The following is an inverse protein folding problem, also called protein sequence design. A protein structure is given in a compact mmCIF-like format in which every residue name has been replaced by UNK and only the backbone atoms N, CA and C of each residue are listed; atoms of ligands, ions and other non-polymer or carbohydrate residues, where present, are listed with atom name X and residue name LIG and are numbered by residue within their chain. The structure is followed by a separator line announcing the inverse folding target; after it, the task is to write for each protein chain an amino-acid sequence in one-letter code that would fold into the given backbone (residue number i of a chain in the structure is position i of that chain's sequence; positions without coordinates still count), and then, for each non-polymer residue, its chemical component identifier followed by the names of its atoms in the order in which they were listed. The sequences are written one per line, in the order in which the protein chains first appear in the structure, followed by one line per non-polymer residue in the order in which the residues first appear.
data_IF_828677833386
#
_entry.id   IF_828677833386
#
_cell.length_a   1.000
_cell.length_b   1.000
_cell.length_c   1.000
_cell.angle_alpha   90.00
_cell.angle_beta   90.00
_cell.angle_gamma   90.00
#
_symmetry.space_group_name_H-M   'P 1'
#
loop_
_entity.id
_entity.type
_entity.pdbx_description
1 polymer ?
#
# COMPACT_ATOMS: atom_id res chain seq x y z
N UNK A 1 4.95 -31.82 41.20
CA UNK A 1 6.92 -32.26 40.91
C UNK A 1 6.79 -32.47 39.62
N UNK A 2 8.11 -32.09 38.80
CA UNK A 2 8.98 -30.88 39.17
C UNK A 2 9.50 -30.35 37.72
N UNK A 3 9.84 -29.03 38.02
CA UNK A 3 10.16 -28.39 36.85
C UNK A 3 11.12 -28.12 35.91
N UNK A 4 11.05 -27.59 34.77
CA UNK A 4 12.48 -26.91 33.96
C UNK A 4 12.58 -28.05 32.85
N UNK A 5 13.05 -27.54 31.94
CA UNK A 5 14.12 -26.66 30.71
C UNK A 5 13.91 -25.75 30.21
N UNK A 6 13.80 -24.31 30.45
CA UNK A 6 13.67 -23.22 29.29
C UNK A 6 15.29 -23.15 28.73
N UNK A 7 15.21 -23.73 27.70
CA UNK A 7 16.47 -22.68 27.27
C UNK A 7 16.45 -21.70 25.61
N UNK A 8 16.78 -20.74 26.74
CA UNK A 8 17.74 -19.61 26.16
C UNK A 8 19.21 -19.77 25.03
N UNK A 9 18.96 -19.65 24.12
CA UNK A 9 20.20 -19.26 23.68
C UNK A 9 19.45 -18.39 22.41
N UNK A 10 20.38 -16.83 22.83
CA UNK A 10 19.93 -16.02 21.79
C UNK A 10 20.49 -15.82 20.63
N UNK A 11 19.47 -15.96 19.71
CA UNK A 11 20.39 -14.91 18.64
C UNK A 11 18.67 -13.61 18.74
N UNK A 12 19.06 -12.69 18.37
CA UNK A 12 18.22 -11.45 18.50
C UNK A 12 17.59 -10.84 17.02
N UNK A 13 16.54 -11.58 16.80
CA UNK A 13 15.58 -11.13 15.59
C UNK A 13 14.25 -10.83 16.37
N UNK A 14 14.92 -9.56 16.54
CA UNK A 14 13.59 -8.58 16.83
C UNK A 14 12.69 -8.66 15.79
N UNK A 15 11.42 -9.00 16.00
CA UNK A 15 10.53 -8.48 15.50
C UNK A 15 10.57 -7.05 14.60
N UNK A 16 10.87 -7.65 13.20
CA UNK A 16 11.24 -6.56 11.75
C UNK A 16 9.80 -7.05 11.25
N UNK A 17 8.40 -6.03 11.20
CA UNK A 17 7.30 -6.85 10.09
C UNK A 17 8.01 -6.02 8.68
N UNK A 18 8.87 -6.72 8.03
CA UNK A 18 9.03 -6.08 6.81
C UNK A 18 8.18 -5.02 5.95
N UNK A 19 8.47 -4.01 6.11
CA UNK A 19 7.98 -2.98 5.69
C UNK A 19 7.58 -2.86 4.06
N UNK A 20 6.26 -2.44 3.39
CA UNK A 20 6.08 -2.17 2.08
C UNK A 20 6.48 -0.74 1.77
N UNK A 21 7.50 -0.85 0.87
CA UNK A 21 8.21 0.34 0.56
C UNK A 21 6.73 1.34 -0.53
N UNK A 22 6.70 2.44 -0.57
CA UNK A 22 5.90 2.74 -1.77
C UNK A 22 6.84 3.91 -2.43
N UNK A 23 6.07 3.24 -3.99
CA UNK A 23 6.85 3.64 -5.36
C UNK A 23 6.49 4.79 -5.67
N UNK A 24 4.75 5.24 -5.38
CA UNK A 24 4.40 6.26 -5.80
C UNK A 24 2.96 6.16 -5.02
N UNK A 25 2.83 7.14 -4.60
CA UNK A 25 1.05 7.84 -3.86
C UNK A 25 0.84 9.48 -4.42
N UNK A 26 -0.56 8.85 -5.03
CA UNK A 26 -1.39 10.23 -5.16
C UNK A 26 -2.13 10.17 -4.41
N UNK A 27 -2.92 11.53 -3.43
CA UNK A 27 -4.03 11.60 -3.40
C UNK A 27 -4.72 12.81 -4.02
N UNK A 28 -6.42 11.90 -4.14
CA UNK A 28 -7.17 12.75 -4.79
C UNK A 28 -8.29 13.30 -3.88
N UNK A 29 -8.80 14.75 -4.32
CA UNK A 29 -10.24 14.99 -3.93
C UNK A 29 -11.19 15.59 -4.64
N UNK A 30 -12.55 15.02 -3.92
CA UNK A 30 -13.51 15.78 -4.31
C UNK A 30 -14.56 16.07 -3.26
N UNK A 31 -14.72 17.41 -2.98
CA UNK A 31 -15.31 17.77 -2.32
C UNK A 31 -14.70 17.53 -0.79
N UNK A 32 -15.58 17.05 -0.01
CA UNK A 32 -14.68 16.71 1.41
C UNK A 32 -14.48 15.43 1.52
N UNK A 33 -14.48 14.55 0.10
CA UNK A 33 -14.13 12.90 0.08
C UNK A 33 -12.31 12.96 -0.22
N UNK A 34 -11.51 12.63 0.26
CA UNK A 34 -9.96 12.06 -0.16
C UNK A 34 -9.84 10.95 -0.68
N UNK A 35 -9.26 10.34 -1.24
CA UNK A 35 -8.76 9.17 -1.75
C UNK A 35 -7.10 8.84 -2.15
N UNK A 36 -6.63 7.69 -1.69
CA UNK A 36 -5.11 7.40 -2.24
C UNK A 36 -5.38 6.55 -3.23
N UNK A 37 -4.81 6.64 -4.50
CA UNK A 37 -4.12 6.08 -5.28
C UNK A 37 -2.41 5.15 -5.47
N UNK A 38 -2.09 4.75 -5.05
CA UNK A 38 -0.72 4.05 -4.71
C UNK A 38 -0.34 2.91 -5.49
N UNK A 39 1.12 2.72 -5.23
CA UNK A 39 2.03 1.81 -5.77
C UNK A 39 2.68 1.29 -4.55
N UNK A 40 2.69 0.07 -4.36
CA UNK A 40 3.57 -0.51 -2.64
C UNK A 40 4.38 -1.70 -3.34
N UNK A 41 5.77 -1.89 -3.14
CA UNK A 41 6.61 -2.70 -3.29
C UNK A 41 6.05 -4.37 -2.31
N UNK A 42 5.23 -5.41 -2.60
CA UNK A 42 5.04 -6.39 -2.21
C UNK A 42 6.06 -6.85 -1.22
N UNK A 43 5.66 -7.57 0.03
CA UNK A 43 6.59 -8.01 1.45
C UNK A 43 7.78 -8.74 0.46
N UNK A 44 7.06 -9.82 -0.39
CA UNK A 44 7.97 -10.92 -0.58
C UNK A 44 8.96 -10.18 -1.63
N UNK A 45 8.96 -9.27 -2.30
CA UNK A 45 10.17 -8.51 -3.03
C UNK A 45 9.50 -9.47 -4.57
N UNK A 46 8.53 -10.15 -4.79
CA UNK A 46 7.90 -10.64 -5.90
C UNK A 46 7.44 -10.17 -7.14
N UNK A 47 6.93 -8.78 -6.33
CA UNK A 47 5.23 -8.23 -6.74
C UNK A 47 5.16 -7.15 -6.54
N UNK A 48 4.53 -6.26 -6.88
CA UNK A 48 3.62 -4.75 -6.34
C UNK A 48 2.05 -4.68 -6.24
N UNK A 49 1.59 -3.62 -4.97
CA UNK A 49 0.37 -3.75 -4.84
C UNK A 49 0.03 -2.56 -5.19
N UNK A 50 -0.90 -2.34 -6.14
CA UNK A 50 -1.76 -1.11 -6.30
C UNK A 50 -2.87 -0.81 -5.35
N UNK A 51 -3.26 -0.01 -4.77
CA UNK A 51 -3.61 0.15 -3.44
C UNK A 51 -4.61 1.42 -3.62
N UNK A 52 -5.94 1.45 -3.75
CA UNK A 52 -7.00 2.30 -3.84
C UNK A 52 -7.93 2.39 -2.34
N UNK A 53 -7.92 3.53 -1.75
CA UNK A 53 -7.55 3.99 -0.17
C UNK A 53 -8.60 4.94 -0.30
N UNK A 54 -9.87 4.85 0.35
CA UNK A 54 -11.05 5.72 0.31
C UNK A 54 -10.73 6.30 1.56
N UNK A 55 -10.56 7.59 2.12
CA UNK A 55 -10.52 8.00 3.74
C UNK A 55 -11.50 8.74 4.46
N UNK A 56 -12.91 8.24 3.60
CA UNK A 56 -14.10 8.31 4.54
C UNK A 56 -14.69 6.92 4.53
N UNK A 57 -14.01 5.86 4.31
CA UNK A 57 -13.90 4.69 4.32
C UNK A 57 -12.71 3.50 4.39
N UNK A 58 -12.01 3.64 5.00
CA UNK A 58 -10.72 2.37 4.64
C UNK A 58 -11.15 1.05 4.77
N UNK A 59 -12.31 0.27 5.26
CA UNK A 59 -12.81 -0.43 4.69
C UNK A 59 -13.09 -1.08 3.45
N UNK A 60 -13.89 0.01 2.48
CA UNK A 60 -13.76 -0.18 1.26
C UNK A 60 -12.55 -0.11 0.28
N UNK A 61 -10.90 -0.17 1.16
CA UNK A 61 -9.80 -0.21 0.54
C UNK A 61 -9.85 -1.50 -0.71
N UNK A 62 -9.83 -1.34 -1.86
CA UNK A 62 -9.02 -2.06 -2.98
C UNK A 62 -7.54 -2.15 -2.82
N UNK A 63 -7.11 -3.80 -3.47
CA UNK A 63 -5.57 -3.88 -3.25
C UNK A 63 -5.91 -5.03 -4.46
N UNK A 64 -5.12 -4.44 -5.47
CA UNK A 64 -4.85 -5.21 -6.99
C UNK A 64 -3.25 -5.77 -7.18
N UNK A 65 -3.24 -6.61 -6.73
CA UNK A 65 -1.13 -7.21 -6.86
C UNK A 65 -0.74 -7.36 -8.47
N UNK A 66 -0.08 -7.22 -8.76
CA UNK A 66 1.05 -7.26 -10.27
C UNK A 66 2.29 -7.99 -9.90
N UNK A 67 2.57 -8.41 -10.91
CA UNK A 67 4.23 -9.01 -10.90
C UNK A 67 4.99 -8.03 -11.11
N UNK A 68 5.27 -7.08 -12.07
CA UNK A 68 5.73 -5.94 -12.92
C UNK A 68 5.69 -5.04 -12.52
N UNK A 69 6.74 -4.04 -12.15
CA UNK A 69 6.62 -2.27 -12.13
C UNK A 69 6.06 -1.94 -12.89
N UNK A 70 6.11 -2.12 -14.39
CA UNK A 70 5.98 -1.39 -15.29
C UNK A 70 4.21 -1.50 -15.52
N UNK A 71 3.82 -2.93 -14.97
CA UNK A 71 2.22 -2.96 -15.11
C UNK A 71 1.72 -2.21 -14.16
N UNK A 72 2.31 -2.49 -12.37
CA UNK A 72 1.97 -1.59 -11.69
C UNK A 72 1.63 0.31 -11.76
N UNK A 73 2.83 0.33 -12.40
CA UNK A 73 2.64 2.29 -13.08
C UNK A 73 1.66 2.63 -14.06
N UNK A 74 1.32 1.19 -15.37
CA UNK A 74 0.77 1.35 -15.62
C UNK A 74 -1.07 1.89 -15.39
N UNK A 75 -1.29 0.62 -14.67
CA UNK A 75 -2.58 0.41 -14.10
C UNK A 75 -2.42 1.95 -13.25
N UNK A 76 -1.65 1.90 -12.08
CA UNK A 76 -1.72 3.31 -11.35
C UNK A 76 -2.31 4.64 -12.16
N UNK A 77 -1.37 4.55 -13.57
CA UNK A 77 -2.11 5.78 -14.66
C UNK A 77 -3.15 5.52 -14.90
N UNK A 78 -3.87 4.31 -15.46
CA UNK A 78 -5.08 4.11 -15.85
C UNK A 78 -6.37 4.16 -15.28
N UNK A 79 -6.25 4.37 -13.42
CA UNK A 79 -6.69 4.53 -12.46
C UNK A 79 -7.00 6.17 -12.41
N UNK A 80 -5.66 6.78 -12.27
CA UNK A 80 -5.34 8.13 -12.14
C UNK A 80 -6.40 8.97 -12.94
N UNK A 81 -6.21 8.60 -14.41
CA UNK A 81 -7.08 8.92 -15.21
C UNK A 81 -8.55 8.92 -15.28
N UNK A 82 -8.65 7.82 -14.63
CA UNK A 82 -10.56 7.68 -14.39
C UNK A 82 -10.80 8.38 -13.20
N UNK A 83 -10.07 8.48 -12.45
CA UNK A 83 -10.56 9.14 -11.13
C UNK A 83 -10.51 10.84 -11.85
N UNK A 84 -9.56 11.28 -12.43
CA UNK A 84 -9.51 12.47 -13.16
C UNK A 84 -10.91 12.38 -14.02
N UNK A 85 -11.20 11.79 -15.01
CA UNK A 85 -12.64 11.97 -16.05
C UNK A 85 -13.89 11.82 -14.81
N UNK A 86 -13.94 11.17 -13.48
CA UNK A 86 -14.57 11.35 -12.36
C UNK A 86 -15.02 12.46 -11.40
N UNK A 87 -14.34 13.58 -12.04
CA UNK A 87 -14.36 15.20 -11.33
C UNK A 87 -13.62 15.01 -9.88
N UNK A 88 -12.48 13.72 -9.79
CA UNK A 88 -11.40 13.85 -8.86
C UNK A 88 -9.97 14.62 -8.69
N UNK A 89 -9.86 15.63 -8.34
CA UNK A 89 -8.19 16.57 -8.67
C UNK A 89 -7.63 15.74 -7.78
N UNK A 90 -6.29 15.95 -8.21
CA UNK A 90 -4.91 15.56 -7.40
C UNK A 90 -4.64 17.00 -6.67
N UNK A 91 -4.39 16.25 -4.88
CA UNK A 91 -3.83 17.19 -4.65
C UNK A 91 -2.01 17.81 -4.64
N UNK A 92 -2.10 18.95 -5.00
CA UNK A 92 -0.77 19.20 -5.25
C UNK A 92 -0.16 19.31 -3.52
N UNK A 93 0.70 18.77 -3.13
CA UNK A 93 0.99 19.01 -1.61
C UNK A 93 2.47 20.15 -2.16
N UNK A 94 2.05 21.14 -2.20
CA UNK A 94 3.28 22.08 -2.55
C UNK A 94 4.63 21.93 -1.11
#
# INVERSE_FOLDING_TARGET
MRRMITNLSGGNASHEGAESFPIVRWVFQRGNHALTCGVDANRAGTGYDICIVPHWDVASTIIEGVDSPVSALRRHAEIACALRDAGWSLTTRC
#
